data_IF_902305227104
#
_entry.id   IF_902305227104
#
_cell.length_a   1.000
_cell.length_b   1.000
_cell.length_c   1.000
_cell.angle_alpha   90.00
_cell.angle_beta   90.00
_cell.angle_gamma   90.00
#
_symmetry.space_group_name_H-M   'P 1'
#
loop_
_entity.id
_entity.type
_entity.pdbx_description
1 polymer ?
#
# COMPACT_ATOMS: atom_id res chain seq x y z
N UNK A 1 9.99 -32.65 30.27
CA UNK A 1 10.43 -32.59 28.99
C UNK A 1 9.33 -33.68 28.93
N UNK A 2 7.97 -33.88 27.47
CA UNK A 2 7.00 -35.44 27.43
C UNK A 2 8.12 -36.28 26.88
N UNK A 3 7.77 -37.37 26.94
CA UNK A 3 9.01 -38.62 26.36
C UNK A 3 8.56 -38.52 24.95
N UNK A 4 7.96 -37.75 24.05
CA UNK A 4 7.49 -38.18 23.01
C UNK A 4 8.35 -36.90 22.31
N UNK A 5 8.60 -35.82 23.22
CA UNK A 5 8.95 -34.42 22.35
C UNK A 5 10.62 -34.62 22.69
N UNK A 6 10.97 -35.71 23.74
CA UNK A 6 12.32 -36.13 23.49
C UNK A 6 13.04 -37.02 23.10
N UNK A 7 12.08 -38.01 22.43
CA UNK A 7 12.37 -39.00 21.38
C UNK A 7 12.88 -38.13 20.05
N UNK A 8 11.93 -37.41 19.38
CA UNK A 8 12.19 -35.99 18.44
C UNK A 8 13.05 -35.44 18.69
N UNK A 9 13.45 -35.16 19.07
CA UNK A 9 14.85 -33.95 19.60
C UNK A 9 15.67 -34.67 20.10
N UNK A 10 16.19 -35.95 20.09
CA UNK A 10 17.10 -36.91 20.48
C UNK A 10 17.39 -37.57 18.59
N UNK A 11 16.22 -37.82 18.15
CA UNK A 11 16.23 -37.94 16.57
C UNK A 11 17.27 -37.02 16.08
N UNK A 12 16.61 -35.85 15.53
CA UNK A 12 17.21 -34.59 15.09
C UNK A 12 18.52 -34.20 15.45
N UNK A 13 18.51 -34.31 16.46
CA UNK A 13 20.10 -33.86 17.55
C UNK A 13 20.64 -35.07 16.52
N UNK A 14 20.71 -36.35 16.41
CA UNK A 14 21.43 -37.08 15.58
C UNK A 14 21.91 -36.88 14.36
N UNK A 15 20.52 -36.56 13.35
CA UNK A 15 20.73 -36.19 12.17
C UNK A 15 21.34 -35.02 11.93
N UNK A 16 21.49 -33.80 12.75
CA UNK A 16 22.40 -33.01 12.44
C UNK A 16 23.90 -32.96 12.84
N UNK A 17 23.91 -34.00 13.18
CA UNK A 17 25.35 -34.14 13.94
C UNK A 17 25.94 -33.71 15.05
N UNK A 18 24.88 -33.29 15.94
CA UNK A 18 24.55 -32.08 17.28
C UNK A 18 25.02 -32.91 18.35
N UNK A 19 24.88 -32.26 19.60
CA UNK A 19 24.44 -33.00 20.92
C UNK A 19 22.81 -32.22 21.32
N UNK A 20 22.23 -33.39 21.64
CA UNK A 20 21.29 -32.75 22.08
C UNK A 20 20.76 -31.56 23.35
N UNK A 21 21.52 -30.68 23.79
CA UNK A 21 21.74 -29.37 24.17
C UNK A 21 21.93 -28.32 23.09
N UNK A 22 22.56 -28.97 22.26
CA UNK A 22 22.74 -28.02 20.74
C UNK A 22 21.93 -27.92 19.84
N UNK A 23 21.21 -28.84 19.27
CA UNK A 23 20.00 -29.17 19.30
C UNK A 23 18.79 -28.49 19.67
N UNK A 24 18.72 -28.19 21.05
CA UNK A 24 17.72 -27.47 21.80
C UNK A 24 17.93 -25.87 21.40
N UNK A 25 19.07 -25.91 21.73
CA UNK A 25 19.61 -24.04 22.06
C UNK A 25 19.53 -23.49 20.66
N UNK A 26 19.74 -24.26 19.68
CA UNK A 26 19.72 -23.82 18.32
C UNK A 26 18.32 -23.92 17.59
N UNK A 27 17.34 -24.62 17.70
CA UNK A 27 15.96 -24.56 18.08
C UNK A 27 15.15 -23.46 19.00
N UNK A 28 15.64 -22.87 19.71
CA UNK A 28 15.28 -21.75 20.77
C UNK A 28 16.20 -20.86 20.15
N UNK A 29 16.91 -20.77 19.83
CA UNK A 29 17.54 -19.40 18.87
C UNK A 29 16.81 -19.44 17.74
N UNK A 30 16.37 -20.70 16.84
CA UNK A 30 15.70 -19.96 15.94
C UNK A 30 14.28 -19.40 15.87
N UNK A 31 13.74 -20.15 16.67
CA UNK A 31 12.27 -19.41 17.43
C UNK A 31 12.35 -18.60 18.02
N UNK A 32 13.51 -17.50 18.00
CA UNK A 32 13.51 -15.94 18.70
C UNK A 32 14.44 -15.18 17.09
N UNK A 33 14.41 -16.03 16.07
CA UNK A 33 15.18 -15.02 14.99
C UNK A 33 14.11 -14.88 13.94
N UNK A 34 13.45 -13.77 13.78
CA UNK A 34 12.30 -13.67 13.06
C UNK A 34 12.41 -13.29 11.72
N UNK A 35 13.35 -14.01 11.30
CA UNK A 35 14.04 -14.08 9.91
C UNK A 35 13.82 -15.80 9.24
N UNK A 36 13.54 -16.51 10.23
CA UNK A 36 13.56 -17.66 9.86
C UNK A 36 12.28 -17.86 9.81
N UNK A 37 11.43 -17.33 10.26
CA UNK A 37 9.55 -17.16 9.84
C UNK A 37 9.60 -16.53 8.70
N UNK A 38 9.93 -17.55 7.76
CA UNK A 38 9.52 -16.28 6.06
C UNK A 38 7.74 -16.51 5.96
N UNK A 39 6.94 -17.34 6.63
CA UNK A 39 5.92 -17.14 6.77
C UNK A 39 5.03 -16.03 7.73
N UNK A 40 5.48 -15.37 8.21
CA UNK A 40 5.16 -14.38 9.83
C UNK A 40 4.92 -13.21 8.81
N UNK A 41 5.85 -12.67 8.08
CA UNK A 41 6.10 -11.44 7.49
C UNK A 41 5.33 -10.84 6.83
N UNK A 42 4.66 -12.27 5.93
CA UNK A 42 3.67 -12.47 4.24
C UNK A 42 2.22 -11.98 5.61
N UNK A 43 2.28 -12.97 6.90
CA UNK A 43 0.90 -13.17 7.38
C UNK A 43 1.01 -11.43 8.09
N UNK A 44 1.79 -10.85 8.25
CA UNK A 44 1.75 -9.19 8.96
C UNK A 44 1.45 -8.45 8.02
N UNK A 45 2.60 -8.27 6.71
CA UNK A 45 2.01 -7.19 6.04
C UNK A 45 -0.24 -7.58 5.02
N UNK A 46 -0.37 -8.80 5.13
CA UNK A 46 -1.35 -9.12 4.99
C UNK A 46 -2.62 -8.50 6.32
N UNK A 47 -1.89 -8.80 7.17
CA UNK A 47 -2.88 -8.19 8.80
C UNK A 47 -2.43 -6.28 8.26
N UNK A 48 -1.72 -6.19 8.20
CA UNK A 48 -1.28 -4.21 7.98
C UNK A 48 -2.68 -4.06 6.66
N UNK A 49 -2.26 -4.86 6.09
CA UNK A 49 -3.21 -4.44 4.31
C UNK A 49 -4.84 -4.21 4.74
N UNK A 50 -5.08 -5.92 5.27
CA UNK A 50 -6.66 -5.54 6.12
C UNK A 50 -6.47 -4.39 7.08
N UNK A 51 -6.16 -3.93 8.21
CA UNK A 51 -6.45 -2.86 8.72
C UNK A 51 -6.23 -1.71 8.40
N UNK A 52 -5.47 -1.50 7.64
CA UNK A 52 -5.86 0.07 6.57
C UNK A 52 -7.21 0.21 5.48
N UNK A 53 -7.24 -1.00 4.94
CA UNK A 53 -8.73 -0.89 4.35
C UNK A 53 -9.64 -0.92 5.15
N UNK A 54 -10.21 -2.13 6.21
CA UNK A 54 -11.13 -1.39 7.31
C UNK A 54 -11.05 0.21 7.98
N UNK A 55 -9.54 0.66 8.32
CA UNK A 55 -9.28 2.10 8.59
C UNK A 55 -10.33 2.95 7.17
N UNK A 56 -9.80 2.99 5.88
CA UNK A 56 -9.83 3.44 4.67
C UNK A 56 -11.41 3.46 4.22
N UNK A 57 -12.41 2.63 5.09
CA UNK A 57 -13.73 2.09 5.08
C UNK A 57 -14.30 3.03 6.02
N UNK A 58 -13.92 3.09 7.16
CA UNK A 58 -14.86 3.42 8.51
C UNK A 58 -14.70 5.13 8.19
N UNK A 59 -13.47 5.61 7.52
CA UNK A 59 -12.87 6.61 7.23
C UNK A 59 -13.87 7.30 6.27
N UNK A 60 -13.96 6.51 5.10
CA UNK A 60 -15.20 6.92 3.98
C UNK A 60 -16.67 7.07 4.28
N UNK A 61 -16.93 6.29 5.49
CA UNK A 61 -18.26 5.82 6.22
C UNK A 61 -18.32 7.13 6.84
N UNK A 62 -17.55 7.67 7.97
CA UNK A 62 -17.61 9.35 8.69
C UNK A 62 -17.65 10.10 7.87
N UNK A 63 -16.72 10.28 6.24
CA UNK A 63 -17.09 11.15 5.43
C UNK A 63 -18.59 11.51 4.81
N UNK A 64 -19.02 10.28 4.36
CA UNK A 64 -20.57 10.31 3.66
C UNK A 64 -21.23 11.28 5.07
N UNK A 65 -21.34 10.74 6.11
CA UNK A 65 -21.85 10.99 7.27
C UNK A 65 -21.92 12.41 7.50
N UNK A 66 -20.71 12.84 7.43
CA UNK A 66 -20.40 14.48 7.48
C UNK A 66 -21.48 15.48 6.28
N UNK A 67 -20.92 14.63 5.06
CA UNK A 67 -21.42 14.92 3.70
C UNK A 67 -23.18 15.04 3.95
N UNK A 68 -23.38 14.35 4.26
CA UNK A 68 -25.01 13.90 4.51
C UNK A 68 -25.31 15.07 5.78
N UNK A 69 -24.96 15.64 6.53
CA UNK A 69 -25.06 16.33 8.02
C UNK A 69 -24.55 17.39 7.25
N UNK A 70 -24.30 18.19 6.48
CA UNK A 70 -23.86 19.38 5.62
C UNK A 70 -25.13 19.61 4.74
N UNK A 71 -25.31 18.33 3.89
CA UNK A 71 -26.65 19.09 3.31
C UNK A 71 -27.90 19.22 3.90
N UNK A 72 -28.08 18.33 5.15
CA UNK A 72 -29.06 18.32 5.59
C UNK A 72 -29.11 20.25 6.85
N UNK A 73 -28.20 20.71 6.94
CA UNK A 73 -27.79 21.78 7.46
C UNK A 73 -28.03 22.93 6.53
N UNK A 74 -27.59 22.90 5.21
CA UNK A 74 -28.50 24.07 4.18
C UNK A 74 -29.81 24.16 4.24
N UNK A 75 -30.32 22.42 4.13
CA UNK A 75 -31.89 22.50 3.93
C UNK A 75 -32.28 23.15 5.17
N UNK A 76 -31.62 23.28 6.04
CA UNK A 76 -32.13 23.89 7.62
C UNK A 76 -32.23 25.27 7.45
N UNK A 77 -30.80 25.79 7.07
CA UNK A 77 -30.93 27.09 6.55
C UNK A 77 -31.40 28.14 5.95
N UNK A 78 -32.15 26.96 4.21
CA UNK A 78 -32.84 28.16 3.70
C UNK A 78 -34.19 27.84 4.21
N UNK A 79 -34.95 26.37 5.01
CA UNK A 79 -36.07 26.68 5.67
C UNK A 79 -36.00 28.10 6.94
N UNK A 80 -35.13 28.14 7.52
CA UNK A 80 -35.12 28.94 8.74
C UNK A 80 -35.20 30.57 8.02
N UNK A 81 -34.86 30.47 6.63
CA UNK A 81 -34.57 32.03 6.04
C UNK A 81 -36.03 31.82 5.76
N UNK A 82 -36.88 30.86 5.08
CA UNK A 82 -38.38 30.91 4.56
C UNK A 82 -39.56 31.32 5.98
N UNK A 83 -38.72 30.74 6.74
CA UNK A 83 -39.52 30.94 8.53
C UNK A 83 -39.73 32.54 8.59
N UNK A 84 -38.21 33.00 8.73
CA UNK A 84 -38.25 34.66 9.09
C UNK A 84 -38.86 35.24 8.33
N UNK A 85 -38.52 34.79 7.22
CA UNK A 85 -39.59 35.99 6.07
C UNK A 85 -40.67 35.31 6.30
N UNK A 86 -41.79 34.57 6.09
CA UNK A 86 -42.88 34.17 6.70
C UNK A 86 -43.79 34.90 8.11
N UNK A 87 -42.66 34.96 8.98
CA UNK A 87 -42.69 35.36 10.29
C UNK A 87 -42.67 37.05 9.73
N UNK A 88 -42.16 37.73 9.66
CA UNK A 88 -41.91 39.00 9.22
C UNK A 88 -42.78 39.76 8.06
N UNK A 89 -43.27 38.69 7.12
CA UNK A 89 -44.72 39.13 6.83
C UNK A 89 -46.11 39.10 8.00
N UNK A 90 -45.73 38.11 8.99
CA UNK A 90 -47.21 38.00 9.38
C UNK A 90 -47.51 38.36 11.29
N UNK A 91 -45.93 39.42 11.29
CA UNK A 91 -45.80 39.57 12.59
C UNK A 91 -46.01 38.53 13.90
N UNK A 92 -45.02 37.28 13.68
CA UNK A 92 -45.23 36.50 14.38
C UNK A 92 -43.53 36.53 14.71
N UNK A 93 -43.52 35.67 16.09
CA UNK A 93 -42.33 35.64 16.27
C UNK A 93 -41.81 33.69 15.76
N UNK A 94 -40.72 33.13 15.86
CA UNK A 94 -40.18 32.04 15.15
C UNK A 94 -40.54 31.32 16.35
N UNK A 95 -40.40 31.77 17.63
CA UNK A 95 -40.90 30.72 18.96
C UNK A 95 -41.88 30.33 19.08
N UNK A 96 -43.15 31.70 18.23
CA UNK A 96 -44.59 30.70 18.42
C UNK A 96 -44.57 29.31 17.56
N UNK A 97 -43.47 29.13 16.55
CA UNK A 97 -43.38 27.77 15.97
C UNK A 97 -42.79 26.94 16.89
N UNK A 98 -42.33 27.28 18.28
CA UNK A 98 -41.38 26.22 18.62
C UNK A 98 -40.10 26.26 17.92
N UNK A 99 -39.55 27.15 17.30
CA UNK A 99 -38.07 26.87 16.61
C UNK A 99 -37.36 27.77 17.67
N UNK A 100 -36.39 27.24 18.24
CA UNK A 100 -35.01 28.13 18.74
C UNK A 100 -34.41 28.33 17.62
N UNK A 101 -34.44 29.93 17.54
CA UNK A 101 -33.45 30.40 16.31
C UNK A 101 -31.84 30.01 16.61
N UNK A 102 -31.86 29.94 17.68
CA UNK A 102 -30.08 29.95 18.26
C UNK A 102 -29.59 28.69 18.23
N UNK A 103 -30.67 27.82 18.72
CA UNK A 103 -30.23 26.17 18.74
C UNK A 103 -30.50 25.74 16.86
N UNK A 104 -31.16 26.25 16.08
CA UNK A 104 -30.73 26.24 14.64
C UNK A 104 -29.57 27.08 14.15
N UNK A 105 -29.39 27.92 14.61
CA UNK A 105 -28.40 28.31 14.01
C UNK A 105 -26.97 28.02 14.41
N UNK A 106 -26.89 27.29 15.78
CA UNK A 106 -25.75 26.90 15.87
C UNK A 106 -25.21 25.47 15.32
N UNK A 107 -26.59 24.97 14.88
CA UNK A 107 -26.24 23.40 14.39
C UNK A 107 -26.29 23.76 13.16
N UNK A 108 -26.73 24.38 12.24
CA UNK A 108 -26.21 25.34 10.84
C UNK A 108 -24.50 25.18 10.54
N UNK A 109 -24.30 26.23 11.77
CA UNK A 109 -23.04 26.64 11.71
C UNK A 109 -21.96 25.59 12.12
N UNK A 110 -22.54 24.88 12.65
CA UNK A 110 -21.19 23.50 13.03
C UNK A 110 -21.13 22.44 11.91
N UNK A 111 -22.27 22.23 10.94
CA UNK A 111 -22.42 21.57 10.02
C UNK A 111 -21.55 22.37 8.40
N UNK A 112 -21.80 23.60 8.14
CA UNK A 112 -21.52 24.45 7.39
C UNK A 112 -19.76 24.64 6.96
N UNK A 113 -19.12 24.77 8.93
CA UNK A 113 -17.95 24.34 8.70
C UNK A 113 -17.26 23.32 8.64
N UNK A 114 -17.95 22.11 8.32
CA UNK A 114 -17.47 20.63 8.17
C UNK A 114 -17.61 20.80 6.49
N UNK A 115 -17.98 21.35 5.97
CA UNK A 115 -18.11 21.18 4.66
C UNK A 115 -16.83 22.04 4.04
N UNK A 116 -16.93 23.39 4.17
CA UNK A 116 -15.47 24.06 3.74
C UNK A 116 -14.26 23.13 4.50
N UNK A 117 -14.19 21.82 5.62
CA UNK A 117 -13.10 21.28 5.63
C UNK A 117 -13.18 20.32 5.26
N UNK A 118 -14.54 20.04 4.63
CA UNK A 118 -14.48 18.50 3.76
C UNK A 118 -14.11 18.65 2.07
N UNK A 119 -14.09 20.03 1.97
CA UNK A 119 -13.77 20.70 0.35
C UNK A 119 -11.83 20.56 0.33
N UNK A 120 -11.55 21.28 1.83
CA UNK A 120 -10.06 21.07 2.13
C UNK A 120 -9.59 19.76 1.95
N UNK A 121 -10.32 19.09 2.58
CA UNK A 121 -9.66 17.57 2.77
C UNK A 121 -9.46 17.18 1.45
N UNK A 122 -10.94 16.66 0.41
CA UNK A 122 -10.68 16.30 -0.77
C UNK A 122 -9.70 17.22 -1.73
N UNK A 123 -10.12 18.48 -1.63
CA UNK A 123 -8.31 18.45 -2.47
C UNK A 123 -7.18 18.51 -2.37
N UNK A 124 -6.87 18.38 -0.62
CA UNK A 124 -5.89 17.14 -0.35
C UNK A 124 -5.59 15.87 -0.99
N UNK A 125 -6.62 15.12 -0.87
CA UNK A 125 -6.33 14.07 -1.40
C UNK A 125 -6.33 13.86 -2.88
N UNK A 126 -6.93 14.87 -3.51
CA UNK A 126 -6.75 15.31 -4.76
C UNK A 126 -5.22 15.55 -5.57
N UNK A 127 -4.78 16.36 -4.66
CA UNK A 127 -3.31 16.60 -4.48
C UNK A 127 -2.44 15.50 -4.32
N UNK A 128 -2.28 14.63 -3.34
CA UNK A 128 -1.69 13.51 -2.89
C UNK A 128 -2.02 12.44 -4.00
N UNK A 129 -3.37 12.80 -4.59
CA UNK A 129 -3.59 11.33 -5.83
C UNK A 129 -2.89 12.01 -7.17
N UNK A 130 -2.63 12.88 -7.55
CA UNK A 130 -2.18 13.38 -8.47
C UNK A 130 -0.30 13.54 -8.15
N UNK A 131 0.20 13.66 -7.06
CA UNK A 131 1.61 13.13 -6.52
C UNK A 131 1.51 11.72 -6.70
N UNK A 132 0.93 10.95 -6.53
CA UNK A 132 1.25 9.61 -6.71
C UNK A 132 1.37 8.89 -7.79
N UNK A 133 0.30 9.75 -9.16
CA UNK A 133 0.41 9.26 -10.30
C UNK A 133 1.58 9.79 -10.93
N UNK A 134 1.66 11.06 -10.94
CA UNK A 134 3.10 11.69 -10.98
C UNK A 134 4.28 10.87 -10.65
N UNK A 135 4.46 10.31 -9.32
CA UNK A 135 5.14 9.44 -9.08
C UNK A 135 5.54 7.81 -10.09
N UNK A 136 4.05 7.69 -10.06
CA UNK A 136 4.15 6.34 -10.55
C UNK A 136 4.86 6.46 -12.10
N UNK A 137 4.25 7.59 -13.12
CA UNK A 137 4.51 7.40 -14.26
C UNK A 137 6.46 7.81 -14.28
N UNK A 138 6.64 8.91 -13.34
CA UNK A 138 8.53 8.76 -13.24
C UNK A 138 9.13 7.28 -13.41
N UNK A 139 8.12 6.73 -12.07
CA UNK A 139 8.59 4.89 -12.21
C UNK A 139 8.81 4.20 -13.67
N UNK A 140 7.57 4.31 -14.20
CA UNK A 140 7.29 4.02 -15.52
C UNK A 140 8.18 3.89 -16.24
N UNK A 141 8.64 5.53 -16.40
CA UNK A 141 9.75 6.00 -17.75
C UNK A 141 11.17 5.47 -17.50
N UNK A 142 11.84 5.53 -15.99
CA UNK A 142 12.74 4.95 -15.69
C UNK A 142 13.11 3.39 -15.70
N UNK A 143 11.84 2.65 -15.81
CA UNK A 143 11.65 1.84 -15.88
C UNK A 143 11.71 0.94 -17.54
N UNK A 144 11.15 1.73 -18.25
CA UNK A 144 11.11 1.66 -19.28
C UNK A 144 12.58 2.05 -20.06
N UNK A 145 13.28 3.26 -19.43
CA UNK A 145 14.25 3.50 -20.13
C UNK A 145 15.99 1.98 -19.72
N UNK A 146 15.76 2.05 -18.31
CA UNK A 146 16.44 0.80 -18.09
C UNK A 146 15.86 -0.67 -19.04
N UNK A 147 15.01 -0.92 -19.52
CA UNK A 147 14.78 -2.17 -20.23
C UNK A 147 15.37 -1.46 -21.41
N UNK A 148 14.90 -0.51 -22.41
CA UNK A 148 15.99 0.22 -23.67
C UNK A 148 17.58 -0.13 -23.09
N UNK A 149 18.29 0.48 -22.01
CA UNK A 149 19.13 0.50 -21.66
C UNK A 149 19.51 -0.80 -22.08
N UNK A 150 19.21 -1.88 -21.36
CA UNK A 150 19.64 -3.29 -21.25
C UNK A 150 19.32 -4.12 -22.83
N UNK A 151 18.55 -3.80 -23.35
CA UNK A 151 18.38 -4.45 -24.51
C UNK A 151 19.54 -3.77 -25.99
N UNK A 152 19.57 -2.66 -25.56
CA UNK A 152 20.60 -1.83 -26.54
C UNK A 152 21.95 -2.53 -26.14
N UNK A 153 23.02 -2.59 -24.66
CA UNK A 153 23.60 -3.47 -24.24
C UNK A 153 23.55 -5.01 -25.11
N UNK A 154 22.44 -5.66 -24.81
CA UNK A 154 22.46 -6.95 -25.43
C UNK A 154 22.60 -7.04 -26.92
N UNK A 155 22.06 -5.83 -28.06
CA UNK A 155 22.11 -5.78 -29.20
C UNK A 155 23.65 -5.93 -29.78
N UNK A 156 24.45 -4.73 -28.81
CA UNK A 156 25.96 -4.59 -29.06
C UNK A 156 26.74 -5.75 -29.00
N UNK A 157 26.51 -6.40 -27.37
CA UNK A 157 27.17 -7.75 -27.15
C UNK A 157 27.17 -8.41 -27.81
N UNK A 158 25.60 -8.66 -29.29
CA UNK A 158 25.63 -10.02 -30.04
C UNK A 158 26.42 -9.18 -31.50
N UNK A 159 26.42 -8.32 -31.58
CA UNK A 159 27.08 -7.56 -32.76
C UNK A 159 28.18 -7.96 -32.42
N UNK A 160 28.99 -7.71 -31.09
CA UNK A 160 30.94 -7.91 -31.32
C UNK A 160 30.62 -9.36 -31.09
N UNK A 161 30.14 -9.84 -30.94
CA UNK A 161 30.14 -11.42 -30.50
C UNK A 161 30.35 -12.34 -32.10
N UNK A 162 29.30 -11.74 -33.02
CA UNK A 162 29.04 -12.03 -34.06
C UNK A 162 30.59 -11.58 -35.26
N UNK A 163 31.22 -10.45 -34.96
CA UNK A 163 32.28 -10.00 -35.64
C UNK A 163 33.35 -10.28 -35.25
N UNK A 164 33.36 -11.03 -34.15
CA UNK A 164 34.91 -12.02 -34.07
C UNK A 164 34.85 -13.03 -35.10
N UNK A 165 36.18 -12.87 -36.01
CA UNK A 165 36.58 -14.03 -37.10
C UNK A 165 36.55 -15.24 -36.35
N UNK A 166 36.17 -16.21 -36.93
CA UNK A 166 36.13 -17.79 -36.78
C UNK A 166 37.87 -17.62 -36.88
N UNK A 167 38.75 -17.68 -35.84
CA UNK A 167 39.70 -18.11 -35.85
C UNK A 167 39.71 -19.42 -36.00
N UNK A 168 39.40 -20.19 -37.09
CA UNK A 168 39.52 -21.66 -37.52
C UNK A 168 40.73 -21.87 -37.20
N UNK A 169 41.60 -22.22 -36.11
CA UNK A 169 42.65 -23.02 -35.85
C UNK A 169 42.54 -24.09 -37.64
N UNK A 170 43.94 -23.67 -37.89
CA UNK A 170 44.54 -23.81 -39.17
C UNK A 170 45.48 -25.56 -38.20
N UNK A 171 44.83 -26.39 -38.51
CA UNK A 171 45.68 -27.80 -37.64
C UNK A 171 46.45 -28.12 -38.39
N UNK A 172 47.24 -27.74 -38.78
CA UNK A 172 48.49 -28.41 -39.85
C UNK A 172 48.86 -29.57 -39.18
N UNK A 173 48.20 -30.57 -40.38
CA UNK A 173 48.48 -31.86 -40.26
C UNK A 173 49.50 -32.11 -41.40
N UNK A 174 50.97 -31.82 -41.07
CA UNK A 174 51.78 -32.33 -41.95
C UNK A 174 52.34 -33.43 -41.46
N UNK A 175 51.24 -34.24 -42.67
CA UNK A 175 51.81 -35.87 -42.74
C UNK A 175 52.95 -35.73 -43.55
N UNK A 176 53.95 -36.76 -42.79
CA UNK A 176 55.75 -37.00 -43.44
C UNK A 176 55.32 -38.28 -44.15
N UNK A 177 54.97 -38.19 -45.11
CA UNK A 177 55.25 -39.35 -46.07
C UNK A 177 56.90 -39.59 -46.11
N UNK A 178 57.35 -41.45 -45.54
CA UNK A 178 58.24 -41.64 -45.68
C UNK A 178 58.83 -43.03 -46.37
N UNK A 179 59.53 -42.31 -47.74
CA UNK A 179 59.61 -43.07 -48.48
C UNK A 179 59.68 -44.92 -48.14
N UNK A 180 59.32 -45.85 -49.07
CA UNK A 180 60.18 -47.24 -49.53
C UNK A 180 59.35 -47.92 -49.87
#
# INVERSE_FOLDING_TARGET
MQPALKAKVEEAAKQNARSLNAEIVERLQASFDPMASDSSTADMAALAARLQAELAEEQFKNHTLVVKLSEVAEIMEDDLHELETYAEEHDLRLDDFGIDEWDWRKIISEYRYADRWLEQEAKKYEDQLKQAMEARDRSLKELRERIERRNAAVHAGAAEESAKPAERMHFDHTTKETDK
#
